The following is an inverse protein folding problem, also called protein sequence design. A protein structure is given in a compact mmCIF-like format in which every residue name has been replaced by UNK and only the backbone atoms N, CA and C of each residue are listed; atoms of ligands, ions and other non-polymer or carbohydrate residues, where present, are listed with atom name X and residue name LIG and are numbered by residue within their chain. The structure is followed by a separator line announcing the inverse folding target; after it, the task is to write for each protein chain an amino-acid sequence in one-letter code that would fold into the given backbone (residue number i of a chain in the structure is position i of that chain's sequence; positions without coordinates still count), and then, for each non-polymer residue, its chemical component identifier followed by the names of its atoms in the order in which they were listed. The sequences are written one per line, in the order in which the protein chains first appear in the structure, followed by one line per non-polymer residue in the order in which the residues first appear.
data_IF_045423125202
#
_entry.id   IF_045423125202
#
_cell.length_a   1.000
_cell.length_b   1.000
_cell.length_c   1.000
_cell.angle_alpha   90.00
_cell.angle_beta   90.00
_cell.angle_gamma   90.00
#
_symmetry.space_group_name_H-M   'P 1'
#
loop_
_entity.id
_entity.type
_entity.pdbx_description
1 polymer ?
#
# COMPACT_ATOMS: atom_id res chain seq x y z
N UNK A 1 6.56 -72.15 15.03
CA UNK A 1 8.18 -72.03 15.67
C UNK A 1 8.34 -69.72 15.44
N UNK A 2 7.70 -69.74 16.19
CA UNK A 2 8.99 -68.77 16.73
C UNK A 2 9.19 -67.32 15.40
N UNK A 3 8.56 -66.35 15.78
CA UNK A 3 8.81 -64.97 16.28
C UNK A 3 9.78 -64.35 15.04
N UNK A 4 8.98 -63.11 14.36
CA UNK A 4 9.13 -62.00 14.39
C UNK A 4 8.53 -60.33 13.73
N UNK A 5 8.17 -59.76 14.68
CA UNK A 5 7.92 -58.09 14.54
C UNK A 5 8.36 -57.77 13.27
N UNK A 6 7.56 -57.38 12.97
CA UNK A 6 7.69 -55.61 12.38
C UNK A 6 5.78 -54.90 12.83
N UNK A 7 5.95 -54.68 13.39
CA UNK A 7 5.11 -53.68 14.01
C UNK A 7 4.97 -52.44 13.30
N UNK A 8 4.83 -51.89 12.24
CA UNK A 8 4.37 -50.91 11.48
C UNK A 8 3.18 -50.21 12.91
N UNK A 9 3.87 -49.57 13.70
CA UNK A 9 2.83 -48.95 14.23
C UNK A 9 2.48 -47.77 13.78
N UNK A 10 1.12 -47.83 13.47
CA UNK A 10 0.67 -46.03 12.85
C UNK A 10 0.50 -45.59 13.96
N UNK A 11 1.47 -45.05 14.33
CA UNK A 11 1.65 -43.59 15.16
C UNK A 11 0.63 -42.39 14.11
N UNK A 12 -0.99 -42.77 14.64
CA UNK A 12 -2.01 -41.67 14.10
C UNK A 12 -0.84 -40.17 14.99
N UNK A 13 -0.14 -39.48 14.52
CA UNK A 13 0.37 -37.77 15.09
C UNK A 13 -0.68 -37.37 15.00
N UNK A 14 -1.94 -37.56 15.37
CA UNK A 14 -3.12 -36.75 16.12
C UNK A 14 -2.43 -35.53 16.80
N UNK A 15 -1.08 -34.78 16.43
CA UNK A 15 -0.76 -33.54 16.90
C UNK A 15 -1.68 -32.26 17.02
N UNK A 16 -2.59 -31.94 17.36
CA UNK A 16 -2.93 -30.80 18.20
C UNK A 16 -3.45 -30.19 16.91
N UNK A 17 -4.82 -30.40 16.24
CA UNK A 17 -5.44 -28.86 16.02
C UNK A 17 -5.93 -28.22 17.29
N UNK A 18 -4.49 -27.72 17.84
CA UNK A 18 -5.17 -26.70 18.69
C UNK A 18 -5.83 -25.47 17.98
N UNK A 19 -6.84 -25.43 18.62
CA UNK A 19 -6.97 -23.69 17.13
C UNK A 19 -5.74 -22.47 18.22
N UNK A 20 -4.80 -23.38 17.47
CA UNK A 20 -3.50 -22.28 17.14
C UNK A 20 -4.52 -20.93 16.58
N UNK A 21 -5.02 -19.62 17.99
CA UNK A 21 -5.53 -18.57 17.94
C UNK A 21 -5.63 -17.93 16.58
N UNK A 22 -6.40 -18.44 15.79
CA UNK A 22 -6.71 -17.35 14.78
C UNK A 22 -6.52 -15.75 15.13
N UNK A 23 -5.04 -15.74 15.08
CA UNK A 23 -4.22 -14.21 15.35
C UNK A 23 -5.64 -13.17 14.20
N UNK A 24 -6.66 -12.91 14.92
CA UNK A 24 -7.01 -11.67 14.31
C UNK A 24 -6.20 -10.75 13.35
N UNK A 25 -6.68 -11.48 12.09
CA UNK A 25 -6.23 -11.14 10.91
C UNK A 25 -6.16 -8.94 11.06
N UNK A 26 -4.56 -8.58 11.17
CA UNK A 26 -4.74 -7.22 11.51
C UNK A 26 -5.77 -6.20 10.86
N UNK A 27 -6.43 -5.57 11.30
CA UNK A 27 -7.44 -4.43 10.28
C UNK A 27 -7.15 -3.55 10.38
N UNK A 28 -7.42 -2.84 9.45
CA UNK A 28 -7.31 -1.09 9.30
C UNK A 28 -8.01 -0.74 10.34
N UNK A 29 -9.64 -1.21 10.59
CA UNK A 29 -10.50 -0.09 11.39
C UNK A 29 -11.01 -2.02 11.93
N UNK A 30 -10.45 -1.77 13.40
CA UNK A 30 -11.23 -2.66 13.96
C UNK A 30 -12.47 -3.02 14.46
N UNK A 31 -13.70 -1.72 14.21
CA UNK A 31 -14.76 -1.34 13.91
C UNK A 31 -15.62 -0.50 13.27
N UNK A 32 -16.98 -0.89 12.47
CA UNK A 32 -17.14 0.51 11.80
C UNK A 32 -18.85 0.18 12.07
N UNK A 33 -19.82 1.12 11.75
CA UNK A 33 -20.99 1.05 11.60
C UNK A 33 -21.46 -0.06 10.10
N UNK A 34 -20.55 0.14 9.48
CA UNK A 34 -21.15 -1.46 8.35
C UNK A 34 -21.41 -2.14 8.51
N UNK A 35 -22.13 -3.13 7.58
CA UNK A 35 -22.43 -4.60 7.52
C UNK A 35 -21.24 -4.76 7.54
N UNK A 36 -21.05 -6.52 8.14
CA UNK A 36 -19.60 -7.07 7.93
C UNK A 36 -18.84 -7.11 6.44
N UNK A 37 -19.70 -7.33 5.64
CA UNK A 37 -19.54 -7.34 3.83
C UNK A 37 -18.73 -6.14 3.35
N UNK A 38 -19.63 -4.99 3.88
CA UNK A 38 -18.82 -3.22 3.70
C UNK A 38 -17.82 -2.94 4.58
N UNK A 39 -17.82 -3.46 5.49
CA UNK A 39 -16.69 -3.23 6.29
C UNK A 39 -14.80 -3.80 5.72
N UNK A 40 -15.53 -5.21 5.44
CA UNK A 40 -14.63 -6.27 4.18
C UNK A 40 -13.88 -5.36 3.52
N UNK A 41 -14.80 -4.65 2.91
CA UNK A 41 -14.55 -4.17 1.46
C UNK A 41 -13.89 -2.89 1.77
N UNK A 42 -14.15 -1.83 2.62
CA UNK A 42 -13.98 -1.05 3.48
C UNK A 42 -12.64 -1.21 3.97
N UNK A 43 -11.81 -2.27 3.81
CA UNK A 43 -10.49 -2.47 4.53
C UNK A 43 -9.89 -2.71 3.89
N UNK A 44 -10.20 -3.34 2.90
CA UNK A 44 -9.73 -3.80 1.20
C UNK A 44 -9.03 -2.82 0.19
N UNK A 45 -9.90 -1.28 0.55
CA UNK A 45 -10.15 -0.30 0.14
C UNK A 45 -9.19 0.94 0.57
N UNK A 46 -9.03 0.66 1.97
CA UNK A 46 -7.68 1.30 2.69
C UNK A 46 -6.77 0.70 2.40
N UNK A 47 -6.40 -0.76 2.22
CA UNK A 47 -5.59 -1.31 1.60
C UNK A 47 -4.48 -0.90 0.26
N UNK A 48 -5.78 -0.61 -0.51
CA UNK A 48 -5.30 0.01 -1.92
C UNK A 48 -4.76 1.34 -1.79
N UNK A 49 -5.36 2.21 -0.76
CA UNK A 49 -5.02 3.58 -0.60
C UNK A 49 -3.89 3.67 0.14
N UNK A 50 -3.72 2.82 0.97
CA UNK A 50 -1.88 2.90 1.27
C UNK A 50 -0.95 2.57 0.69
N UNK A 51 -1.11 1.86 -0.62
CA UNK A 51 -0.60 0.90 -1.55
C UNK A 51 -0.81 2.53 -2.58
N UNK A 52 -1.16 3.54 -2.72
CA UNK A 52 -1.00 4.66 -3.61
C UNK A 52 -2.23 4.25 -4.93
N UNK A 53 -2.89 3.12 -4.93
CA UNK A 53 -3.80 2.55 -6.01
C UNK A 53 -5.26 3.25 -5.59
N UNK A 54 -5.05 4.62 -5.36
CA UNK A 54 -6.87 5.76 -5.63
C UNK A 54 -7.79 5.49 -6.30
N UNK A 55 -7.25 4.68 -7.61
CA UNK A 55 -8.47 4.44 -8.64
C UNK A 55 -9.31 3.41 -7.80
N UNK A 56 -8.65 2.39 -7.45
CA UNK A 56 -9.10 1.11 -7.01
C UNK A 56 -9.93 1.24 -5.56
N UNK A 57 -8.80 1.58 -4.45
CA UNK A 57 -9.61 2.32 -3.22
C UNK A 57 -10.80 2.94 -3.45
N UNK A 58 -11.38 4.17 -4.19
CA UNK A 58 -12.64 4.76 -4.76
C UNK A 58 -13.60 3.72 -5.37
N UNK A 59 -13.16 3.02 -5.71
CA UNK A 59 -14.18 1.91 -6.79
C UNK A 59 -14.55 1.12 -5.66
N UNK A 60 -13.81 0.50 -4.18
CA UNK A 60 -13.99 -0.08 -2.97
C UNK A 60 -14.84 0.64 -2.28
N UNK A 61 -14.58 2.02 -1.79
CA UNK A 61 -15.71 2.24 -1.25
C UNK A 61 -17.04 2.60 -1.47
N UNK A 62 -16.81 2.85 -3.28
CA UNK A 62 -18.40 3.38 -3.61
C UNK A 62 -18.93 1.46 -3.58
N UNK A 63 -18.47 0.68 -3.91
CA UNK A 63 -18.49 -0.91 -3.68
C UNK A 63 -19.49 -0.67 -2.26
N UNK A 64 -18.45 -0.63 -1.39
CA UNK A 64 -19.45 -0.84 0.51
C UNK A 64 -20.23 0.22 0.19
N UNK A 65 -20.46 1.11 -0.31
CA UNK A 65 -21.99 1.65 -0.34
C UNK A 65 -22.90 1.28 -1.13
N UNK A 66 -22.84 0.28 -2.60
CA UNK A 66 -23.54 -0.23 -2.95
C UNK A 66 -24.20 -1.69 -2.24
N UNK A 67 -23.21 -2.32 -1.34
CA UNK A 67 -23.46 -3.46 -0.37
C UNK A 67 -24.26 -2.72 0.89
N UNK A 68 -23.92 -1.54 1.38
CA UNK A 68 -24.45 -0.89 2.79
C UNK A 68 -24.59 0.63 2.33
N UNK A 69 -25.81 1.20 1.88
CA UNK A 69 -25.75 2.68 2.47
C UNK A 69 -25.50 2.92 3.26
N UNK A 70 -25.61 3.13 4.53
CA UNK A 70 -25.52 3.63 5.59
C UNK A 70 -24.27 3.44 6.08
N UNK A 71 -23.10 3.05 5.90
CA UNK A 71 -21.83 2.51 6.31
C UNK A 71 -21.14 4.18 6.06
N UNK A 72 -20.71 4.17 7.52
CA UNK A 72 -19.98 5.51 7.81
C UNK A 72 -18.55 5.72 7.39
N UNK A 73 -17.73 4.13 7.45
CA UNK A 73 -16.29 4.40 7.31
C UNK A 73 -16.37 4.44 5.68
N UNK A 74 -17.19 3.94 4.96
CA UNK A 74 -16.99 4.14 3.08
C UNK A 74 -17.62 5.62 3.03
N UNK A 75 -18.21 6.73 3.78
CA UNK A 75 -18.37 8.11 3.37
C UNK A 75 -17.52 8.76 3.41
N UNK A 76 -17.01 8.61 5.26
CA UNK A 76 -15.62 8.91 5.23
C UNK A 76 -14.61 8.81 4.74
N UNK A 77 -14.18 7.82 3.83
CA UNK A 77 -13.26 7.29 3.16
C UNK A 77 -13.23 8.03 1.76
N UNK A 78 -14.62 8.25 0.94
CA UNK A 78 -14.79 8.99 0.20
C UNK A 78 -14.47 10.32 0.12
N UNK A 79 -15.21 11.06 1.13
CA UNK A 79 -15.28 12.47 1.63
C UNK A 79 -13.57 13.05 1.85
N UNK A 80 -12.46 11.80 2.37
CA UNK A 80 -11.53 12.18 2.25
C UNK A 80 -10.77 12.50 0.45
N UNK A 81 -10.84 11.70 -0.27
CA UNK A 81 -10.46 11.43 -1.14
C UNK A 81 -10.99 12.32 -1.86
N UNK A 82 -11.97 13.06 -1.98
CA UNK A 82 -12.71 14.14 -2.27
C UNK A 82 -11.38 15.73 -3.23
N UNK A 83 -11.33 15.63 -4.10
CA UNK A 83 -9.83 16.77 -4.94
C UNK A 83 -10.60 17.88 -5.57
N UNK A 84 -11.76 17.87 -5.72
CA UNK A 84 -12.84 19.11 -5.82
C UNK A 84 -12.96 18.98 -7.45
N UNK A 85 -13.62 19.85 -8.31
CA UNK A 85 -14.48 19.68 -9.69
C UNK A 85 -16.40 19.49 -9.46
N UNK A 86 -16.66 18.52 -10.26
CA UNK A 86 -18.02 17.96 -10.08
C UNK A 86 -18.62 17.46 -9.12
N UNK A 87 -17.20 17.09 -8.03
CA UNK A 87 -17.61 16.26 -6.88
C UNK A 87 -17.74 16.51 -5.78
N UNK A 88 -17.37 18.00 -5.56
CA UNK A 88 -17.48 19.09 -4.32
C UNK A 88 -15.62 18.77 -3.75
N UNK A 89 -15.34 19.44 -2.34
CA UNK A 89 -14.31 19.90 -2.29
C UNK A 89 -14.21 18.99 -0.88
N UNK A 90 -13.02 18.00 -0.45
CA UNK A 90 -12.82 17.56 0.92
C UNK A 90 -13.64 18.48 1.70
N UNK A 91 -13.31 19.54 1.97
CA UNK A 91 -14.10 20.51 3.12
C UNK A 91 -15.88 20.13 3.24
N UNK A 92 -16.22 20.68 1.82
CA UNK A 92 -17.82 20.60 1.89
C UNK A 92 -18.30 18.96 1.86
N UNK A 93 -17.08 17.88 1.36
CA UNK A 93 -17.55 16.63 2.04
C UNK A 93 -17.41 16.01 3.29
N UNK A 94 -16.76 16.42 3.76
CA UNK A 94 -16.60 16.27 5.71
C UNK A 94 -17.56 17.39 6.03
N UNK A 95 -18.11 18.37 5.75
CA UNK A 95 -18.94 19.16 6.40
C UNK A 95 -20.30 18.31 6.47
N UNK A 96 -20.88 17.92 5.26
CA UNK A 96 -21.79 16.75 5.16
C UNK A 96 -21.61 15.61 6.02
N UNK A 97 -20.85 15.22 6.54
CA UNK A 97 -20.36 14.55 7.79
C UNK A 97 -20.66 14.76 9.34
N UNK A 98 -20.72 16.25 9.67
CA UNK A 98 -20.27 16.86 10.69
C UNK A 98 -21.24 16.60 12.10
N UNK A 99 -22.56 16.03 11.61
CA UNK A 99 -23.36 15.90 12.90
C UNK A 99 -23.55 14.34 12.70
N UNK A 100 -23.20 13.02 12.01
CA UNK A 100 -22.96 11.58 12.04
C UNK A 100 -22.74 11.31 13.51
N UNK A 101 -23.30 9.99 13.74
CA UNK A 101 -22.73 9.25 15.01
C UNK A 101 -22.11 8.15 14.29
N UNK A 102 -21.07 7.47 14.73
CA UNK A 102 -20.65 6.26 14.12
C UNK A 102 -19.63 5.52 15.46
N UNK A 103 -19.10 4.26 15.13
CA UNK A 103 -17.90 4.05 16.07
C UNK A 103 -17.06 4.64 17.12
N UNK A 104 -15.91 4.27 17.63
CA UNK A 104 -14.90 4.76 18.19
C UNK A 104 -13.67 5.06 16.49
N UNK A 105 -13.57 4.19 15.93
CA UNK A 105 -12.87 4.23 14.96
C UNK A 105 -13.51 5.42 14.07
N UNK A 106 -14.77 4.87 13.64
CA UNK A 106 -15.03 5.93 12.37
C UNK A 106 -15.05 7.32 12.90
N UNK A 107 -15.64 7.96 14.24
CA UNK A 107 -14.91 9.12 14.67
C UNK A 107 -13.68 9.52 14.99
N UNK A 108 -13.19 9.10 15.42
CA UNK A 108 -11.46 9.17 15.86
C UNK A 108 -10.92 9.21 13.61
N UNK A 109 -11.40 8.64 13.12
CA UNK A 109 -10.93 8.92 11.64
C UNK A 109 -11.73 10.45 11.17
N UNK A 110 -13.02 10.79 11.54
CA UNK A 110 -13.34 11.96 11.01
C UNK A 110 -12.58 13.22 11.88
N UNK A 111 -12.28 12.67 13.22
CA UNK A 111 -11.48 13.57 13.86
C UNK A 111 -9.76 13.90 12.73
N UNK A 112 -9.42 13.51 13.05
CA UNK A 112 -7.94 13.11 11.96
C UNK A 112 -8.40 13.74 10.51
N UNK A 113 -9.56 13.60 9.96
CA UNK A 113 -9.67 14.01 8.39
C UNK A 113 -9.88 15.39 8.74
N UNK A 114 -10.54 16.44 9.96
CA UNK A 114 -10.89 17.36 10.34
C UNK A 114 -9.51 18.56 11.08
N UNK A 115 -8.79 17.86 11.40
CA UNK A 115 -7.66 18.69 11.51
C UNK A 115 -6.63 18.83 11.20
N UNK A 116 -5.97 20.31 11.48
CA UNK A 116 -5.29 20.81 10.92
C UNK A 116 -3.64 19.97 10.75
N UNK A 117 -3.19 18.98 11.52
CA UNK A 117 -2.28 18.20 11.36
C UNK A 117 -2.83 16.88 11.70
N UNK A 118 -3.11 16.04 10.65
CA UNK A 118 -3.40 14.81 10.45
C UNK A 118 -2.28 13.72 11.37
N UNK A 119 -1.00 13.85 10.72
CA UNK A 119 -0.18 12.94 11.28
C UNK A 119 -0.48 12.93 13.22
N UNK A 120 -0.39 14.14 13.43
CA UNK A 120 -0.13 14.43 15.26
C UNK A 120 -1.37 13.86 16.21
N UNK A 121 -2.45 14.23 14.91
CA UNK A 121 -3.83 13.33 15.87
C UNK A 121 -3.92 12.02 15.10
N UNK A 122 -3.26 11.49 14.55
CA UNK A 122 -3.75 10.03 14.38
C UNK A 122 -2.97 9.74 15.30
N UNK A 123 -1.52 10.51 15.64
CA UNK A 123 -0.80 9.44 16.92
C UNK A 123 -1.55 9.53 18.33
N UNK A 124 -2.22 10.24 18.07
CA UNK A 124 -3.28 10.63 19.51
C UNK A 124 -4.54 9.30 20.09
N UNK A 125 -4.70 9.50 18.59
CA UNK A 125 -5.71 8.17 18.40
C UNK A 125 -5.41 6.99 18.28
N UNK A 126 -4.41 6.43 17.85
CA UNK A 126 -3.33 5.22 17.70
C UNK A 126 -3.49 4.80 19.21
N UNK A 127 -2.95 6.08 20.22
CA UNK A 127 -2.58 5.56 21.84
C UNK A 127 -4.20 5.08 22.29
N UNK A 128 -5.38 5.60 21.82
CA UNK A 128 -6.85 5.12 22.66
C UNK A 128 -7.60 4.28 22.02
N UNK A 129 -7.18 4.33 20.62
CA UNK A 129 -7.26 2.90 19.28
C UNK A 129 -6.13 1.79 19.16
N UNK A 130 -5.73 1.01 20.10
CA UNK A 130 -4.58 0.47 20.01
C UNK A 130 -4.61 -0.88 18.43
N UNK A 131 -5.68 -1.46 18.48
CA UNK A 131 -6.22 -2.03 17.39
C UNK A 131 -6.48 -1.44 16.03
N UNK A 132 -6.80 -0.54 15.49
CA UNK A 132 -7.07 0.66 14.15
C UNK A 132 -5.48 0.76 14.00
N UNK A 133 -5.51 0.03 13.17
CA UNK A 133 -3.80 0.08 12.63
C UNK A 133 -3.97 1.22 11.18
N UNK A 134 -4.82 1.89 10.70
CA UNK A 134 -5.83 2.95 10.20
C UNK A 134 -4.44 4.62 11.10
N UNK A 135 -4.58 4.45 12.04
CA UNK A 135 -4.17 5.80 12.96
C UNK A 135 -2.51 5.07 13.05
N UNK A 136 -2.29 4.36 13.57
CA UNK A 136 -0.85 3.96 13.76
C UNK A 136 0.20 4.40 11.99
N UNK A 137 -0.72 3.61 10.99
CA UNK A 137 0.06 3.80 10.07
C UNK A 137 0.12 5.43 9.60
N UNK A 138 -0.77 6.35 9.89
CA UNK A 138 -0.88 8.12 9.56
C UNK A 138 0.05 8.21 10.72
N UNK A 139 0.15 7.79 11.99
CA UNK A 139 1.26 8.47 12.97
C UNK A 139 2.21 8.14 12.89
N UNK A 140 2.73 7.67 11.39
CA UNK A 140 4.41 7.02 10.95
C UNK A 140 5.32 8.36 10.44
N UNK A 141 4.01 9.28 10.22
CA UNK A 141 4.91 10.82 10.00
C UNK A 141 4.83 11.75 11.16
N UNK A 142 4.28 11.14 12.39
CA UNK A 142 3.70 11.94 13.67
C UNK A 142 5.13 12.59 14.46
N UNK A 143 5.35 13.67 14.20
CA UNK A 143 5.99 14.63 15.05
C UNK A 143 5.88 14.21 16.54
N UNK A 144 4.97 13.66 17.28
CA UNK A 144 4.76 13.44 18.52
C UNK A 144 5.49 12.14 19.06
N UNK A 145 5.81 11.70 17.91
CA UNK A 145 6.44 10.23 18.05
C UNK A 145 7.62 9.80 18.49
N UNK A 146 8.52 11.36 18.38
CA UNK A 146 9.85 11.43 18.44
C UNK A 146 10.64 10.22 17.48
N UNK A 147 9.86 10.29 16.42
CA UNK A 147 10.36 8.87 15.23
C UNK A 147 10.89 9.86 14.24
N UNK A 148 11.68 9.48 14.14
CA UNK A 148 11.83 9.64 12.24
C UNK A 148 10.58 8.73 11.39
N UNK A 149 10.47 9.32 9.89
CA UNK A 149 9.42 9.08 9.12
C UNK A 149 10.08 7.24 8.85
N UNK A 150 11.35 7.09 8.53
CA UNK A 150 11.50 5.71 8.62
C UNK A 150 11.48 5.43 10.40
N UNK A 151 11.84 5.67 10.89
CA UNK A 151 11.54 4.61 12.14
C UNK A 151 10.18 4.82 12.75
N UNK A 152 9.21 5.74 12.19
CA UNK A 152 7.78 5.04 12.28
C UNK A 152 6.88 4.12 11.34
N UNK A 153 7.17 3.86 10.39
CA UNK A 153 7.18 3.47 9.04
C UNK A 153 7.90 1.55 9.15
N UNK A 154 8.84 1.04 10.12
CA UNK A 154 9.12 0.31 10.35
C UNK A 154 8.53 -0.23 12.03
N UNK A 155 8.16 1.15 13.07
CA UNK A 155 7.65 0.26 14.14
C UNK A 155 6.31 -0.10 13.38
N UNK A 156 5.55 0.73 12.38
CA UNK A 156 4.00 0.09 11.95
C UNK A 156 4.44 -0.97 11.76
N UNK A 157 5.54 -1.41 10.13
CA UNK A 157 5.55 -2.63 9.99
C UNK A 157 5.77 -3.95 10.83
N UNK A 158 6.46 -3.56 11.95
CA UNK A 158 6.72 -4.94 13.20
C UNK A 158 5.61 -4.89 13.68
N UNK A 159 4.82 -3.82 14.11
CA UNK A 159 3.10 -4.38 14.51
C UNK A 159 2.25 -4.66 13.64
N UNK A 160 1.98 -4.13 12.64
CA UNK A 160 1.15 -4.87 11.87
C UNK A 160 1.49 -5.64 10.68
N UNK A 161 2.45 -6.57 10.73
CA UNK A 161 2.88 -7.32 9.55
C UNK A 161 2.31 -7.73 8.44
N UNK A 162 1.12 -8.08 8.44
CA UNK A 162 -0.02 -8.18 7.42
C UNK A 162 -0.60 -6.82 6.48
N UNK A 163 -0.28 -5.91 7.21
CA UNK A 163 -0.76 -4.36 6.36
C UNK A 163 0.38 -3.53 6.21
N UNK A 164 1.19 -4.04 6.41
CA UNK A 164 2.98 -3.41 6.06
C UNK A 164 3.46 -2.95 4.74
N UNK A 165 2.78 -3.13 4.22
CA UNK A 165 2.85 -3.15 2.32
C UNK A 165 2.85 -1.62 1.66
N UNK A 166 2.24 -0.88 2.52
CA UNK A 166 2.37 1.01 1.89
C UNK A 166 3.89 1.14 2.82
N UNK A 167 4.26 0.91 4.41
CA UNK A 167 5.46 0.87 5.08
C UNK A 167 6.68 0.29 4.32
N UNK A 168 6.54 -0.58 3.88
CA UNK A 168 7.77 -1.02 2.80
C UNK A 168 8.02 -0.33 1.57
N UNK A 169 6.84 0.15 1.29
CA UNK A 169 7.37 0.81 -0.21
C UNK A 169 7.81 2.28 0.31
N UNK A 170 7.22 2.97 1.19
CA UNK A 170 8.04 4.14 2.24
C UNK A 170 9.14 3.57 2.21
N UNK A 171 9.50 2.58 2.81
CA UNK A 171 11.02 2.51 3.30
C UNK A 171 12.08 2.42 2.01
N UNK A 172 11.18 1.02 1.23
CA UNK A 172 12.02 1.06 -0.48
C UNK A 172 12.47 2.99 -0.88
N UNK A 173 11.22 3.46 -0.77
CA UNK A 173 11.70 4.80 -1.58
C UNK A 173 12.81 5.66 -0.66
N UNK A 174 12.84 5.72 0.46
CA UNK A 174 13.22 6.45 1.51
C UNK A 174 14.95 5.73 1.64
N UNK A 175 15.45 4.50 1.04
CA UNK A 175 16.29 4.16 1.08
C UNK A 175 17.27 4.43 -0.37
N UNK A 176 16.04 4.32 -1.41
CA UNK A 176 16.36 4.61 -2.89
C UNK A 176 16.84 6.24 -2.46
N UNK A 177 16.40 6.95 -2.21
CA UNK A 177 16.02 8.78 -2.54
C UNK A 177 17.37 9.16 -1.28
N UNK A 178 17.38 8.84 -0.20
CA UNK A 178 18.20 9.50 0.79
C UNK A 178 17.01 10.41 1.60
N UNK A 179 16.14 9.99 1.38
CA UNK A 179 14.99 10.86 2.86
C UNK A 179 14.66 10.19 3.83
N UNK A 180 15.46 11.14 4.97
CA UNK A 180 15.74 11.02 6.22
C UNK A 180 16.48 9.50 6.32
N UNK A 181 16.92 9.11 5.32
CA UNK A 181 18.19 7.51 5.80
C UNK A 181 19.48 7.85 4.50
N UNK A 182 20.75 7.67 4.88
CA UNK A 182 21.72 7.36 4.13
C UNK A 182 20.94 6.37 2.39
N UNK A 183 21.35 6.74 1.15
CA UNK A 183 21.04 5.74 0.51
C UNK A 183 21.63 4.51 0.57
N UNK A 184 20.94 3.65 0.39
CA UNK A 184 21.69 1.80 0.64
C UNK A 184 20.49 1.28 -1.01
N UNK A 185 21.07 1.02 -1.79
CA UNK A 185 20.50 0.35 -2.49
C UNK A 185 20.01 -1.21 -2.19
N UNK A 186 20.76 -2.34 -1.05
CA UNK A 186 20.46 -3.05 -0.61
C UNK A 186 19.55 -3.24 0.00
N UNK A 187 19.26 -2.16 1.20
CA UNK A 187 18.01 -2.14 1.36
C UNK A 187 16.88 -1.84 0.68
N UNK A 188 17.45 -0.81 -0.28
CA UNK A 188 16.01 -0.48 -0.82
C UNK A 188 15.37 -1.56 -1.51
N UNK A 189 16.21 -2.45 -2.15
CA UNK A 189 15.35 -3.52 -2.87
C UNK A 189 15.24 -4.76 -2.01
N UNK A 190 15.90 -4.81 -0.52
CA UNK A 190 15.23 -5.68 0.60
C UNK A 190 14.03 -5.46 0.77
N UNK A 191 13.47 -4.22 0.89
CA UNK A 191 11.68 -3.72 1.44
C UNK A 191 11.34 -3.71 0.31
N UNK A 192 11.85 -3.42 -0.77
CA UNK A 192 10.94 -3.47 -2.43
C UNK A 192 10.38 -4.85 -2.75
N UNK A 193 11.47 -6.21 -2.58
CA UNK A 193 11.38 -7.16 -2.25
C UNK A 193 9.90 -7.70 -1.29
N UNK A 194 9.99 -7.29 -0.17
CA UNK A 194 8.97 -7.62 0.76
C UNK A 194 7.28 -6.67 0.56
N UNK A 195 7.68 -5.70 0.41
CA UNK A 195 6.48 -4.76 -0.21
C UNK A 195 5.68 -5.74 -1.71
N UNK A 196 6.86 -6.41 -2.33
CA UNK A 196 5.93 -7.03 -3.55
C UNK A 196 5.08 -8.55 -2.73
N UNK A 197 6.33 -9.10 -2.25
CA UNK A 197 5.75 -10.47 -1.40
C UNK A 197 4.00 -10.06 -0.43
N UNK A 198 4.04 -8.90 0.14
CA UNK A 198 2.76 -9.15 0.88
C UNK A 198 1.75 -8.12 -0.13
N UNK A 199 1.66 -7.41 -1.32
CA UNK A 199 1.28 -6.61 -2.21
C UNK A 199 1.86 -6.64 -3.69
N UNK A 200 0.92 -8.26 -4.40
CA UNK A 200 1.32 -8.09 -5.41
C UNK A 200 0.61 -7.69 -6.75
N UNK A 201 0.34 -6.13 -6.47
CA UNK A 201 -0.49 -5.42 -7.70
C UNK A 201 -0.03 -4.02 -8.39
N UNK A 202 -0.67 -3.27 -8.81
CA UNK A 202 0.40 -2.45 -10.18
C UNK A 202 0.96 -1.62 -9.40
N UNK A 203 0.90 -1.00 -8.59
CA UNK A 203 1.38 -0.35 -7.81
C UNK A 203 2.68 -0.82 -6.83
N UNK A 204 2.72 -2.02 -6.57
CA UNK A 204 3.87 -2.69 -6.05
C UNK A 204 5.11 -2.96 -7.22
N UNK A 205 4.61 -3.27 -8.40
CA UNK A 205 5.44 -3.47 -9.73
C UNK A 205 6.20 -2.00 -10.18
N UNK A 206 5.13 -1.29 -10.36
CA UNK A 206 5.46 0.45 -10.60
C UNK A 206 6.52 0.93 -9.62
N UNK A 207 6.38 0.85 -8.70
CA UNK A 207 7.52 0.92 -7.48
C UNK A 207 8.88 0.56 -7.70
N UNK A 208 8.62 -1.22 -8.05
CA UNK A 208 9.77 -1.75 -8.09
C UNK A 208 10.18 -1.47 -9.81
N UNK A 209 9.87 -1.14 -10.60
CA UNK A 209 10.69 -0.12 -12.05
C UNK A 209 11.01 0.93 -11.84
N UNK A 210 10.41 2.22 -10.73
CA UNK A 210 10.75 2.79 -10.67
C UNK A 210 12.11 3.13 -10.12
N UNK A 211 12.10 2.33 -8.69
CA UNK A 211 13.29 2.15 -7.99
C UNK A 211 14.37 1.23 -8.48
N UNK A 212 14.31 0.23 -9.50
CA UNK A 212 15.00 -0.23 -10.02
C UNK A 212 15.85 0.98 -10.88
N UNK A 213 14.99 1.57 -12.05
CA UNK A 213 15.87 2.75 -12.77
C UNK A 213 16.79 3.92 -12.24
N UNK A 214 16.18 3.58 -10.69
CA UNK A 214 16.77 4.81 -9.81
C UNK A 214 18.84 4.27 -9.66
N UNK A 215 18.69 3.20 -9.76
CA UNK A 215 19.82 2.16 -9.77
C UNK A 215 20.33 1.73 -10.77
N UNK A 216 19.84 2.50 -12.55
CA UNK A 216 19.92 1.84 -13.51
C UNK A 216 19.81 0.23 -14.23
N UNK A 217 19.20 0.44 -13.53
CA UNK A 217 18.56 -1.40 -13.72
C UNK A 217 17.11 -1.38 -14.86
N UNK A 218 17.42 -0.57 -16.14
CA UNK A 218 16.72 -0.10 -16.52
C UNK A 218 16.01 -1.40 -17.37
N UNK A 219 16.28 -2.76 -17.58
CA UNK A 219 15.94 -3.76 -18.14
C UNK A 219 14.74 -4.38 -16.69
N UNK A 220 15.37 -4.45 -15.56
CA UNK A 220 14.09 -4.54 -14.70
C UNK A 220 13.07 -3.39 -14.39
N UNK A 221 13.25 -2.87 -14.98
CA UNK A 221 12.53 -1.79 -14.99
C UNK A 221 11.54 -2.01 -15.71
N UNK A 222 11.42 -2.31 -17.19
CA UNK A 222 10.71 -2.69 -18.12
C UNK A 222 9.99 -3.71 -17.68
N UNK A 223 10.46 -5.07 -17.68
CA UNK A 223 9.85 -5.95 -17.08
C UNK A 223 8.69 -5.81 -15.94
N UNK A 224 9.31 -5.13 -15.25
CA UNK A 224 8.17 -4.58 -13.80
C UNK A 224 6.82 -3.68 -14.45
N UNK A 225 7.64 -2.87 -14.93
CA UNK A 225 6.51 -2.06 -16.11
C UNK A 225 5.77 -2.77 -16.71
N UNK A 226 5.96 -3.45 -16.63
CA UNK A 226 4.89 -4.94 -17.87
C UNK A 226 3.79 -4.82 -17.43
N UNK A 227 4.36 -5.80 -16.19
CA UNK A 227 3.63 -6.59 -14.86
C UNK A 227 2.33 -5.47 -14.27
N UNK A 228 3.13 -4.18 -14.03
CA UNK A 228 2.40 -2.98 -13.58
C UNK A 228 0.55 -2.65 -14.81
N UNK A 229 0.83 -2.94 -15.90
CA UNK A 229 -0.10 -2.85 -16.88
C UNK A 229 -0.77 -3.71 -16.99
N UNK A 230 -0.10 -5.16 -16.71
CA UNK A 230 -0.86 -6.06 -16.86
C UNK A 230 -2.45 -6.00 -15.78
N UNK A 231 -1.70 -5.01 -14.23
CA UNK A 231 -2.54 -4.82 -13.30
C UNK A 231 -3.42 -4.06 -13.30
N UNK A 232 -3.01 -2.78 -13.60
CA UNK A 232 -3.54 -1.55 -13.47
C UNK A 232 -3.96 -1.05 -14.97
N UNK A 233 -3.98 -1.43 -15.87
CA UNK A 233 -3.95 -0.95 -17.09
C UNK A 233 -3.35 -0.38 -17.63
N UNK A 234 -3.29 0.08 -19.15
CA UNK A 234 -2.44 1.31 -19.74
C UNK A 234 -2.46 2.16 -19.51
N UNK A 235 -2.45 2.95 -18.02
CA UNK A 235 -2.59 4.40 -18.03
C UNK A 235 -1.12 5.04 -17.83
N UNK A 236 -0.79 5.77 -16.64
CA UNK A 236 0.05 6.20 -16.07
C UNK A 236 1.11 5.23 -16.50
N UNK A 237 0.87 3.56 -16.40
CA UNK A 237 1.73 2.87 -15.88
C UNK A 237 2.42 2.35 -17.90
N UNK A 238 1.75 2.49 -18.77
CA UNK A 238 2.15 2.26 -20.07
C UNK A 238 2.73 3.77 -20.63
N UNK A 239 2.83 4.58 -20.35
CA UNK A 239 3.63 6.11 -20.40
C UNK A 239 4.93 5.26 -20.06
N UNK A 240 5.21 4.89 -18.66
CA UNK A 240 6.76 4.54 -18.18
C UNK A 240 7.05 3.25 -18.85
N UNK A 241 6.31 2.23 -19.10
CA UNK A 241 6.78 0.90 -20.24
C UNK A 241 7.91 1.19 -21.49
N UNK A 242 7.22 3.01 -22.37
CA UNK A 242 7.85 2.97 -23.27
C UNK A 242 9.03 4.18 -22.50
N UNK A 243 8.77 4.88 -21.35
CA UNK A 243 10.29 5.51 -20.86
C UNK A 243 11.11 4.76 -20.38
N UNK A 244 10.59 3.76 -19.57
CA UNK A 244 11.80 2.79 -19.47
C UNK A 244 12.56 1.98 -20.77
N UNK A 245 11.81 1.27 -21.50
CA UNK A 245 12.48 0.75 -22.91
C UNK A 245 13.25 1.63 -23.75
N UNK A 246 12.92 3.22 -23.49
CA UNK A 246 14.06 4.10 -24.44
C UNK A 246 15.20 4.27 -23.46
N UNK A 247 15.40 4.12 -22.11
CA UNK A 247 16.46 4.39 -21.33
C UNK A 247 17.32 3.47 -21.66
N UNK A 248 16.63 1.38 -21.60
CA UNK A 248 17.11 0.42 -21.69
C UNK A 248 18.42 0.69 -23.34
N UNK A 249 17.10 1.43 -24.26
CA UNK A 249 18.29 1.06 -25.25
C UNK A 249 18.43 2.23 -25.72
N UNK A 250 19.14 3.34 -24.98
CA UNK A 250 19.11 4.63 -25.11
C UNK A 250 20.59 4.94 -26.11
N UNK A 251 21.32 3.47 -26.05
CA UNK A 251 22.82 3.89 -26.37
C UNK A 251 22.58 3.05 -28.71
N UNK A 252 21.37 2.19 -28.31
CA UNK A 252 20.76 2.64 -29.56
C UNK A 252 20.52 3.48 -30.70
N UNK A 253 19.41 4.38 -29.99
CA UNK A 253 18.74 5.22 -30.40
C UNK A 253 20.08 6.25 -30.43
N UNK A 254 21.12 6.61 -29.69
CA UNK A 254 21.80 7.87 -29.78
C UNK A 254 22.52 7.41 -31.50
N UNK A 255 22.90 6.25 -31.52
CA UNK A 255 23.44 5.50 -32.83
C UNK A 255 22.63 5.98 -33.44
N UNK A 256 21.13 5.38 -33.79
CA UNK A 256 20.28 5.85 -34.87
C UNK A 256 20.43 7.11 -35.17
N UNK A 257 20.46 8.36 -34.36
CA UNK A 257 20.19 9.69 -34.28
C UNK A 257 21.90 10.03 -35.08
N UNK A 258 22.85 9.44 -34.82
CA UNK A 258 24.27 9.48 -35.29
C UNK A 258 23.98 9.48 -36.72
N UNK A 259 23.68 8.23 -36.91
CA UNK A 259 23.91 7.57 -38.44
C UNK A 259 22.50 8.46 -39.25
N UNK A 260 21.89 8.68 -39.14
CA UNK A 260 20.94 9.84 -39.37
C UNK A 260 21.39 11.16 -40.12
N UNK A 261 22.10 11.60 -38.95
CA UNK A 261 22.56 12.98 -39.12
C UNK A 261 23.65 12.91 -40.51
N UNK A 262 24.70 11.37 -40.23
CA UNK A 262 25.91 10.94 -41.14
C UNK A 262 25.24 11.33 -42.44
N UNK A 263 24.40 10.56 -42.67
CA UNK A 263 23.46 10.37 -44.13
C UNK A 263 22.86 11.72 -44.65
N UNK A 264 22.43 12.52 -43.49
CA UNK A 264 22.17 14.01 -43.99
C UNK A 264 23.34 14.84 -44.44
N UNK A 265 23.91 14.74 -43.65
CA UNK A 265 25.02 15.86 -44.07
C UNK A 265 26.41 15.53 -45.21
N UNK A 266 25.88 13.96 -45.37
CA UNK A 266 27.44 13.22 -47.15
C UNK A 266 25.99 12.68 -47.56
N UNK A 267 25.08 13.65 -48.75
CA UNK A 267 24.61 13.22 -49.17
C UNK A 267 24.55 12.13 -50.34
#
# INVERSE_FOLDING_TARGET
MIVRNRILAVVALAAAFWPGSLTAQDQWLSETSCSDAAHTIVNEGITAWGNVEHGRAKGMYQAALVVDPSCLAAKIALADMANGAEWGTRSSQMEALADVSGTASEMAWLDIMHSSNGPNTAYEKAQDLPDDALFHYWASWSEHSELTVAEGHMAFAERFPSLAAGSLNTLAYAYAQGDGVDIDEVKAREFLRSYLRLYNEANAHDSFAEISAIFGDYEGAVRHQQHAVDRGGATVYGERVAMYWRLANKEDYRQAVVDAVNVLANP
#
